data_IF_287268134726
#
_entry.id   IF_287268134726
#
_cell.length_a   1.000
_cell.length_b   1.000
_cell.length_c   1.000
_cell.angle_alpha   90.00
_cell.angle_beta   90.00
_cell.angle_gamma   90.00
#
_symmetry.space_group_name_H-M   'P 1'
#
loop_
_entity.id
_entity.type
_entity.pdbx_description
1 polymer ?
#
# COMPACT_ATOMS: atom_id res chain seq x y z
N UNK A 1 -41.82 66.85 9.54
CA UNK A 1 -40.76 66.88 8.55
C UNK A 1 -40.67 64.86 7.73
N UNK A 2 -41.25 65.14 6.92
CA UNK A 2 -41.38 64.86 5.97
C UNK A 2 -40.19 63.57 5.31
N UNK A 3 -40.16 63.00 4.93
CA UNK A 3 -39.52 62.20 4.13
C UNK A 3 -39.70 60.64 3.50
N UNK A 4 -39.86 59.89 2.51
CA UNK A 4 -40.18 59.48 1.83
C UNK A 4 -39.88 57.64 1.62
N UNK A 5 -40.72 57.21 0.87
CA UNK A 5 -40.91 55.52 0.18
C UNK A 5 -39.41 55.58 -0.62
N UNK A 6 -38.66 54.25 -0.02
CA UNK A 6 -38.35 53.80 -1.37
C UNK A 6 -38.08 52.49 -1.16
N UNK A 7 -38.26 51.05 -2.14
CA UNK A 7 -38.04 50.11 -2.61
C UNK A 7 -37.24 48.93 -2.14
N UNK A 8 -37.80 47.61 -1.80
CA UNK A 8 -37.86 46.32 -1.95
C UNK A 8 -37.29 46.29 -3.61
N UNK A 9 -36.18 45.81 -4.23
CA UNK A 9 -36.19 44.35 -3.70
C UNK A 9 -35.07 43.28 -4.36
N UNK A 10 -34.41 42.25 -3.69
CA UNK A 10 -33.58 41.60 -4.05
C UNK A 10 -32.74 40.51 -2.71
N UNK A 11 -34.01 39.53 -2.76
CA UNK A 11 -33.08 37.98 -1.90
C UNK A 11 -32.22 38.08 -3.30
N UNK A 12 -30.81 37.81 -2.91
CA UNK A 12 -29.66 36.97 -3.33
C UNK A 12 -29.14 36.51 -2.06
N UNK A 13 -29.88 35.65 -1.46
CA UNK A 13 -29.82 34.54 -0.44
C UNK A 13 -28.07 34.09 -1.19
N UNK A 14 -26.76 34.14 -1.17
CA UNK A 14 -25.59 33.46 -1.71
C UNK A 14 -25.76 32.05 -1.37
N UNK A 15 -25.61 31.35 -1.75
CA UNK A 15 -25.38 29.97 -1.61
C UNK A 15 -23.85 29.70 -0.99
N UNK A 16 -23.84 29.66 0.32
CA UNK A 16 -22.62 29.39 1.01
C UNK A 16 -21.76 28.13 0.37
N UNK A 17 -21.26 28.29 -0.67
CA UNK A 17 -20.03 27.02 -1.15
C UNK A 17 -20.12 26.18 -1.15
N UNK A 18 -20.93 25.04 -2.12
CA UNK A 18 -20.99 23.57 -2.19
C UNK A 18 -19.89 22.88 -0.89
N UNK A 19 -20.28 22.17 0.13
CA UNK A 19 -19.90 21.17 0.68
C UNK A 19 -19.68 19.70 -0.33
N UNK A 20 -19.34 20.16 -1.51
CA UNK A 20 -19.00 19.03 -2.38
C UNK A 20 -17.42 19.05 -3.37
N UNK A 21 -16.64 18.92 -2.38
CA UNK A 21 -15.73 18.80 -3.17
C UNK A 21 -14.60 18.14 -1.51
N UNK A 22 -14.57 17.42 -1.25
CA UNK A 22 -13.81 16.38 -0.58
C UNK A 22 -14.26 14.99 -0.09
N UNK A 23 -15.32 14.74 -1.05
CA UNK A 23 -16.20 13.48 -0.90
C UNK A 23 -15.41 13.25 -2.56
N UNK A 24 -14.46 13.39 -3.12
CA UNK A 24 -13.57 13.05 -4.44
C UNK A 24 -13.39 11.37 -3.67
N UNK A 25 -14.61 10.69 -4.50
CA UNK A 25 -14.28 9.30 -4.55
C UNK A 25 -13.01 8.56 -3.63
N UNK A 26 -12.96 7.86 -2.56
CA UNK A 26 -11.72 7.28 -2.04
C UNK A 26 -12.06 6.14 -2.37
N UNK A 27 -12.86 5.88 -3.35
CA UNK A 27 -13.60 3.75 -3.79
C UNK A 27 -12.55 3.47 -4.96
N UNK A 28 -12.26 5.23 -6.15
CA UNK A 28 -11.71 4.67 -7.43
C UNK A 28 -10.55 4.98 -7.47
N UNK A 29 -9.54 5.89 -6.60
CA UNK A 29 -8.08 5.45 -6.22
C UNK A 29 -7.61 4.55 -5.50
N UNK A 30 -7.04 3.36 -5.99
CA UNK A 30 -6.39 2.75 -5.66
C UNK A 30 -4.88 3.10 -5.22
N UNK A 31 -4.92 3.58 -4.11
CA UNK A 31 -3.61 4.81 -2.87
C UNK A 31 -2.36 3.97 -2.93
N UNK A 32 -2.33 2.84 -3.39
CA UNK A 32 -1.01 1.65 -3.77
C UNK A 32 -0.21 2.32 -4.83
N UNK A 33 -1.07 2.37 -5.97
CA UNK A 33 -0.20 3.07 -7.41
C UNK A 33 0.28 4.27 -7.33
N UNK A 34 -0.56 5.24 -6.41
CA UNK A 34 0.69 6.65 -6.40
C UNK A 34 1.73 6.48 -5.07
N UNK A 35 2.40 6.26 -4.54
CA UNK A 35 3.18 6.14 -3.62
C UNK A 35 3.82 7.08 -3.53
N UNK A 36 4.18 8.48 -2.26
CA UNK A 36 4.67 9.54 -2.58
C UNK A 36 6.26 9.20 -2.68
N UNK A 37 6.90 10.15 -3.12
CA UNK A 37 8.41 9.86 -3.21
C UNK A 37 9.23 10.18 -1.65
N UNK A 38 8.44 10.50 -1.38
CA UNK A 38 9.52 10.59 0.08
C UNK A 38 9.16 9.02 0.64
N UNK A 39 8.69 8.21 0.40
CA UNK A 39 8.43 6.58 0.67
C UNK A 39 8.58 5.47 -0.54
N UNK A 40 9.63 6.58 -1.88
CA UNK A 40 9.84 5.17 -2.78
C UNK A 40 10.34 3.95 -2.32
N UNK A 41 11.09 3.79 -1.27
CA UNK A 41 11.37 2.69 -0.15
C UNK A 41 10.63 2.03 -0.14
N UNK A 42 9.40 1.72 0.32
CA UNK A 42 8.07 0.94 0.44
C UNK A 42 7.46 0.20 -1.03
N UNK A 43 8.14 0.84 -1.96
CA UNK A 43 7.62 0.40 -3.44
C UNK A 43 7.51 -0.58 -3.86
N UNK A 44 8.87 -1.65 -3.69
CA UNK A 44 9.12 -2.77 -4.21
C UNK A 44 8.19 -3.61 -3.19
N UNK A 45 7.82 -3.53 -2.12
CA UNK A 45 6.97 -4.55 -1.08
C UNK A 45 5.85 -4.16 -1.84
N UNK A 46 4.89 -3.32 -2.07
CA UNK A 46 3.59 -3.19 -2.13
C UNK A 46 3.69 -3.86 -4.20
N UNK A 47 4.79 -3.91 -4.44
CA UNK A 47 4.71 -4.11 -6.08
C UNK A 47 4.42 -5.81 -5.89
N UNK A 48 5.29 -6.43 -5.13
CA UNK A 48 5.66 -7.72 -4.38
C UNK A 48 3.94 -8.54 -3.98
N UNK A 49 3.30 -7.20 -3.05
CA UNK A 49 1.84 -7.57 -2.49
C UNK A 49 1.01 -7.82 -3.74
N UNK A 50 1.00 -7.15 -4.85
CA UNK A 50 0.51 -6.84 -5.94
C UNK A 50 0.44 -8.13 -6.89
N UNK A 51 2.11 -8.50 -6.90
CA UNK A 51 2.26 -9.97 -7.59
C UNK A 51 1.66 -11.05 -7.02
N UNK A 52 1.78 -10.81 -5.73
CA UNK A 52 1.49 -12.44 -5.03
C UNK A 52 0.16 -12.24 -4.59
N UNK A 53 -0.80 -11.55 -4.47
CA UNK A 53 -2.33 -11.09 -4.06
C UNK A 53 -3.45 -12.31 -4.97
N UNK A 54 -3.16 -12.82 -5.53
CA UNK A 54 -3.72 -14.13 -6.33
C UNK A 54 -3.23 -15.28 -5.89
N UNK A 55 -2.25 -15.47 -5.79
CA UNK A 55 -1.51 -16.85 -5.33
C UNK A 55 -1.63 -17.00 -3.47
N UNK A 56 -1.37 -16.09 -3.02
CA UNK A 56 -1.03 -15.98 -1.34
C UNK A 56 -1.49 -14.70 -0.84
N UNK A 57 -3.10 -14.66 -1.01
CA UNK A 57 -3.50 -13.08 -0.38
C UNK A 57 -3.41 -12.94 0.97
N UNK A 58 -3.18 -14.07 2.05
CA UNK A 58 -2.63 -13.63 3.30
C UNK A 58 -1.10 -13.00 3.40
N UNK A 59 -0.44 -13.57 2.66
CA UNK A 59 0.83 -12.89 2.25
C UNK A 59 1.18 -11.48 2.12
N UNK A 60 -0.18 -11.34 0.48
CA UNK A 60 0.10 -9.89 0.82
C UNK A 60 -0.56 -9.07 1.27
N UNK A 61 -1.35 -9.50 2.15
CA UNK A 61 -2.04 -8.63 2.98
C UNK A 61 -0.50 -8.35 4.04
N UNK A 62 0.60 -8.81 4.61
CA UNK A 62 1.32 -9.05 5.43
C UNK A 62 2.25 -7.80 4.98
N UNK A 63 2.58 -8.10 3.60
CA UNK A 63 3.30 -7.19 3.23
C UNK A 63 2.62 -5.94 3.09
N UNK A 64 1.33 -5.33 2.61
CA UNK A 64 1.04 -4.19 2.69
C UNK A 64 0.64 -3.44 4.00
N UNK A 65 0.98 -4.42 4.77
CA UNK A 65 0.69 -4.13 6.60
C UNK A 65 1.91 -3.68 6.95
N UNK A 66 3.18 -4.59 6.46
CA UNK A 66 4.55 -3.86 6.75
C UNK A 66 4.72 -2.73 6.20
N UNK A 67 4.83 -2.62 4.95
CA UNK A 67 4.75 -0.98 3.83
C UNK A 67 4.03 0.11 4.80
N UNK A 68 3.16 -0.10 5.44
CA UNK A 68 2.50 0.88 6.15
C UNK A 68 3.17 1.08 7.65
N UNK A 69 3.52 0.08 8.05
CA UNK A 69 4.98 0.31 8.94
C UNK A 69 5.60 0.82 8.98
N UNK A 70 6.04 0.62 7.73
CA UNK A 70 7.02 1.07 7.47
C UNK A 70 7.50 2.68 7.16
N UNK A 71 5.83 2.95 6.10
CA UNK A 71 5.69 4.53 6.10
C UNK A 71 5.60 5.22 7.41
N UNK A 72 5.25 4.61 8.44
CA UNK A 72 4.57 5.00 9.83
C UNK A 72 5.65 5.76 10.26
N UNK A 73 6.79 4.36 10.40
CA UNK A 73 8.12 4.80 10.91
C UNK A 73 8.80 5.69 10.07
N UNK A 74 9.45 6.40 8.63
CA UNK A 74 9.56 6.95 8.17
C UNK A 74 9.01 8.64 8.16
N UNK A 75 8.00 8.73 8.21
CA UNK A 75 7.21 9.77 8.38
C UNK A 75 6.10 10.24 9.63
N UNK A 76 6.58 10.03 10.93
CA UNK A 76 5.67 9.89 12.23
C UNK A 76 4.71 10.91 11.78
N UNK A 77 5.13 12.28 11.83
CA UNK A 77 4.51 13.41 11.61
C UNK A 77 3.10 13.56 10.17
N UNK A 78 3.20 12.30 9.24
CA UNK A 78 2.89 12.62 8.18
C UNK A 78 2.93 13.86 7.40
N UNK A 79 3.63 14.61 7.09
CA UNK A 79 4.15 15.97 7.11
C UNK A 79 4.67 15.96 5.50
N UNK A 80 4.89 14.80 4.65
CA UNK A 80 4.98 14.63 3.34
C UNK A 80 4.08 15.03 2.65
N UNK A 81 4.33 15.88 1.34
CA UNK A 81 3.05 15.78 0.04
C UNK A 81 2.23 14.48 -0.39
N UNK A 82 1.26 14.19 0.00
CA UNK A 82 0.78 13.13 -0.33
C UNK A 82 0.79 11.97 1.15
N UNK A 83 1.51 11.65 1.92
CA UNK A 83 1.90 10.79 2.93
C UNK A 83 0.39 10.58 3.65
N UNK A 84 0.11 11.72 4.47
CA UNK A 84 -1.16 11.24 5.07
C UNK A 84 -2.19 10.56 4.32
N UNK A 85 -2.59 10.97 2.88
CA UNK A 85 -3.70 10.47 2.06
C UNK A 85 -3.64 8.87 1.79
N UNK A 86 -2.21 8.73 1.56
CA UNK A 86 -1.43 7.52 0.91
C UNK A 86 -1.75 5.95 2.16
N UNK A 87 -1.09 6.92 3.36
CA UNK A 87 -1.08 5.98 4.48
C UNK A 87 -3.07 5.64 4.94
N UNK A 88 -3.90 6.64 4.79
CA UNK A 88 -5.30 6.10 5.25
C UNK A 88 -6.12 5.78 4.28
N UNK A 89 -5.19 5.96 3.01
CA UNK A 89 -5.59 4.15 2.06
C UNK A 89 -5.13 3.23 2.12
N UNK A 90 -3.97 2.70 2.10
CA UNK A 90 -3.46 1.95 2.77
C UNK A 90 -4.20 1.52 3.30
N UNK A 91 -4.23 1.67 5.05
CA UNK A 91 -4.97 1.53 6.19
C UNK A 91 -6.47 0.74 5.88
N UNK A 92 -7.44 1.55 4.91
CA UNK A 92 -8.69 1.53 4.68
C UNK A 92 -8.90 0.08 3.54
N UNK A 93 -7.60 -0.09 3.21
CA UNK A 93 -7.42 -1.36 1.77
C UNK A 93 -7.48 -2.31 2.78
N UNK A 94 -6.54 -2.34 4.26
CA UNK A 94 -6.19 -3.31 5.24
C UNK A 94 -7.29 -4.36 5.85
N UNK A 95 -8.05 -2.98 5.92
CA UNK A 95 -9.47 -3.45 7.39
C UNK A 95 -10.04 -4.03 6.13
N UNK A 96 -10.13 -3.83 5.00
CA UNK A 96 -11.44 -4.39 4.11
C UNK A 96 -10.81 -5.88 3.64
N UNK A 97 -9.64 -6.18 3.15
CA UNK A 97 -8.76 -7.04 2.81
C UNK A 97 -8.33 -8.26 3.97
N UNK A 98 -8.37 -7.88 5.53
CA UNK A 98 -7.99 -8.43 6.01
C UNK A 98 -8.76 -9.98 6.64
N UNK A 99 -10.29 -9.76 6.37
CA UNK A 99 -11.18 -10.93 6.96
C UNK A 99 -10.87 -11.76 5.22
N UNK A 100 -10.93 -11.12 4.37
CA UNK A 100 -10.85 -12.48 2.46
C UNK A 100 -9.31 -13.13 2.86
N UNK A 101 -8.19 -12.41 3.22
CA UNK A 101 -6.61 -12.83 3.76
C UNK A 101 -6.85 -13.88 4.49
N UNK A 102 -7.90 -13.70 5.60
CA UNK A 102 -7.31 -14.96 6.79
C UNK A 102 -7.99 -16.19 6.38
N UNK A 103 -9.01 -15.84 5.55
CA UNK A 103 -9.66 -16.95 5.41
C UNK A 103 -9.21 -18.37 4.61
N UNK A 104 -8.03 -17.21 3.74
CA UNK A 104 -6.91 -18.23 2.84
C UNK A 104 -5.69 -18.37 3.53
N UNK A 105 -5.70 -18.35 4.69
CA UNK A 105 -4.54 -18.83 5.60
C UNK A 105 -4.19 -20.34 5.36
N UNK A 106 -3.02 -20.15 5.31
CA UNK A 106 -2.44 -22.07 4.85
C UNK A 106 -1.78 -22.56 6.29
N UNK A 107 -1.15 -21.09 6.75
CA UNK A 107 -0.17 -21.76 8.27
C UNK A 107 -0.92 -21.09 9.73
N UNK A 108 -0.75 -21.09 10.79
CA UNK A 108 -0.88 -20.95 11.94
C UNK A 108 -1.29 -20.04 12.30
N UNK A 109 0.08 -18.83 11.95
CA UNK A 109 0.48 -17.73 12.27
C UNK A 109 0.64 -16.60 11.17
N UNK A 110 0.91 -15.64 11.07
CA UNK A 110 0.97 -14.99 9.77
C UNK A 110 2.76 -15.20 10.09
N UNK A 111 3.65 -14.92 10.98
CA UNK A 111 5.36 -14.85 10.81
C UNK A 111 5.28 -15.99 9.97
N UNK A 112 4.67 -17.47 10.31
CA UNK A 112 4.85 -18.92 9.16
C UNK A 112 4.66 -18.59 7.97
N UNK A 113 3.39 -17.90 8.08
CA UNK A 113 3.18 -17.89 6.09
C UNK A 113 4.35 -16.99 5.91
N UNK A 114 4.62 -15.77 6.50
CA UNK A 114 5.52 -15.39 5.58
C UNK A 114 7.20 -16.02 5.47
N UNK A 115 7.69 -16.57 6.30
CA UNK A 115 8.67 -17.58 6.52
C UNK A 115 8.95 -18.60 5.37
N UNK A 116 7.07 -19.15 5.80
CA UNK A 116 7.36 -20.18 4.61
C UNK A 116 7.12 -20.15 2.66
N UNK A 117 6.70 -18.49 2.73
CA UNK A 117 6.47 -18.40 1.30
C UNK A 117 7.88 -17.82 0.87
N UNK A 118 8.66 -17.06 1.98
CA UNK A 118 10.08 -16.45 1.52
C UNK A 118 11.25 -17.73 1.36
N UNK A 119 11.24 -19.34 2.25
CA UNK A 119 11.69 -20.21 1.71
C UNK A 119 11.37 -20.51 0.41
N UNK A 120 9.94 -21.02 0.43
CA UNK A 120 8.98 -21.65 -0.95
C UNK A 120 9.84 -20.49 -2.16
N UNK A 121 10.07 -19.10 -2.20
CA UNK A 121 10.32 -18.46 -3.20
C UNK A 121 11.72 -18.29 -3.46
N UNK A 122 12.54 -18.27 -2.56
CA UNK A 122 14.15 -18.57 -2.63
C UNK A 122 14.31 -20.17 -3.00
N UNK A 123 14.09 -21.13 -3.01
CA UNK A 123 14.23 -22.14 -3.01
C UNK A 123 13.74 -22.53 -4.80
N UNK A 124 12.43 -22.14 -5.39
CA UNK A 124 11.77 -21.97 -6.64
C UNK A 124 12.51 -20.88 -7.76
N UNK A 125 12.61 -19.85 -7.03
CA UNK A 125 13.29 -18.84 -8.06
C UNK A 125 14.60 -18.58 -7.81
N UNK A 126 15.02 -18.30 -6.72
CA UNK A 126 16.82 -18.05 -6.89
C UNK A 126 17.33 -18.98 -7.11
N UNK A 127 17.30 -20.44 -6.75
CA UNK A 127 18.05 -21.92 -7.37
C UNK A 127 18.06 -21.93 -8.30
N UNK A 128 16.95 -21.83 -9.43
CA UNK A 128 16.43 -22.26 -10.21
C UNK A 128 17.12 -21.12 -11.45
N UNK A 129 17.59 -19.99 -10.87
CA UNK A 129 17.49 -19.22 -11.77
C UNK A 129 19.23 -19.09 -11.25
N UNK A 130 19.93 -19.52 -10.64
CA UNK A 130 21.48 -19.62 -10.34
C UNK A 130 22.36 -20.97 -10.60
N UNK A 131 20.93 -21.83 -11.22
CA UNK A 131 21.75 -22.83 -12.13
C UNK A 131 21.42 -22.90 -13.42
N UNK A 132 20.77 -21.91 -13.71
CA UNK A 132 21.14 -21.62 -15.62
C UNK A 132 21.79 -20.70 -15.81
N UNK A 133 23.37 -20.37 -15.07
CA UNK A 133 24.23 -19.51 -14.57
C UNK A 133 24.74 -19.03 -15.95
N UNK A 134 24.48 -19.41 -17.32
CA UNK A 134 25.25 -18.83 -18.38
C UNK A 134 24.33 -18.03 -19.44
N UNK A 135 23.38 -17.67 -19.60
CA UNK A 135 22.34 -16.64 -20.31
C UNK A 135 22.75 -15.20 -19.13
N UNK A 136 22.71 -14.20 -20.27
CA UNK A 136 22.84 -12.67 -19.54
C UNK A 136 21.38 -12.57 -19.50
N UNK A 137 20.41 -12.76 -19.89
CA UNK A 137 19.09 -12.75 -19.20
C UNK A 137 19.06 -13.26 -17.60
N UNK A 138 19.57 -14.49 -17.52
CA UNK A 138 19.75 -15.12 -15.93
C UNK A 138 19.76 -14.08 -15.43
N UNK A 139 20.80 -13.12 -15.99
CA UNK A 139 22.07 -12.90 -14.90
C UNK A 139 21.06 -11.11 -14.49
N UNK A 140 20.00 -10.79 -15.22
CA UNK A 140 19.50 -9.66 -15.03
C UNK A 140 18.26 -10.03 -13.79
N UNK A 141 17.38 -11.43 -14.76
CA UNK A 141 16.64 -11.65 -13.66
C UNK A 141 16.89 -12.10 -12.20
N UNK A 142 18.07 -12.67 -12.03
CA UNK A 142 18.91 -12.71 -10.85
C UNK A 142 19.22 -11.39 -9.77
N UNK A 143 19.33 -11.15 -10.74
CA UNK A 143 19.94 -9.57 -9.59
C UNK A 143 18.42 -9.17 -9.53
N UNK A 144 16.82 -9.12 -10.14
CA UNK A 144 15.39 -8.56 -9.85
C UNK A 144 14.78 -9.48 -8.80
N UNK A 145 15.35 -11.02 -8.56
CA UNK A 145 15.03 -11.91 -8.13
C UNK A 145 15.47 -11.82 -6.47
N UNK A 146 17.05 -11.23 -6.36
CA UNK A 146 17.67 -10.52 -5.20
C UNK A 146 17.01 -9.42 -4.36
N UNK A 147 16.86 -8.72 -5.15
CA UNK A 147 15.99 -6.87 -5.30
C UNK A 147 14.20 -7.94 -4.13
N UNK A 148 14.06 -8.93 -5.15
CA UNK A 148 12.60 -9.24 -4.49
C UNK A 148 12.62 -9.96 -2.77
N UNK A 149 13.61 -10.76 -2.90
CA UNK A 149 14.26 -11.55 -2.19
C UNK A 149 14.38 -10.34 -0.64
N UNK A 150 15.29 -9.84 -0.87
CA UNK A 150 15.34 -8.57 0.14
C UNK A 150 14.28 -8.05 0.50
N UNK A 151 12.99 -7.75 -0.37
CA UNK A 151 12.21 -7.24 0.03
C UNK A 151 10.92 -7.78 0.91
N UNK A 152 11.24 -9.32 0.71
CA UNK A 152 10.42 -9.83 1.68
C UNK A 152 10.95 -10.24 2.89
N UNK A 153 12.66 -10.64 2.85
CA UNK A 153 13.27 -10.52 3.88
C UNK A 153 12.93 -9.40 4.69
N UNK A 154 12.75 -8.16 4.67
CA UNK A 154 12.20 -7.18 5.14
C UNK A 154 11.20 -7.47 5.89
N UNK A 155 10.19 -8.03 4.99
CA UNK A 155 8.80 -8.14 5.86
C UNK A 155 8.83 -9.53 6.66
N UNK A 156 9.65 -10.30 6.59
CA UNK A 156 9.75 -11.79 7.82
C UNK A 156 10.26 -10.52 9.53
N UNK A 157 11.23 -9.65 8.78
CA UNK A 157 11.77 -8.92 9.90
C UNK A 157 11.10 -8.02 10.86
N UNK A 158 10.02 -7.69 9.84
CA UNK A 158 8.70 -7.02 10.27
C UNK A 158 7.88 -7.86 11.58
N UNK A 159 7.92 -8.67 11.34
CA UNK A 159 6.53 -9.98 12.08
C UNK A 159 7.25 -10.66 12.86
N UNK A 160 9.30 -10.74 12.92
CA UNK A 160 9.83 -11.74 13.95
C UNK A 160 10.07 -10.72 14.89
N UNK A 161 9.59 -9.05 14.67
CA UNK A 161 9.81 -8.38 16.08
C UNK A 161 8.73 -7.84 16.99
N UNK A 162 7.46 -8.70 16.72
CA UNK A 162 6.18 -8.69 16.84
C UNK A 162 6.24 -9.42 18.40
#
# INVERSE_FOLDING_TARGET
MTNPESGHPGLTRRPSRSAATTTFSMEVFDHEDVVPSSLSFIVPILRIAKEIEHERPRVAYLCRFCALEKAQRLDPSSRGFGVRQFKTGLMLRLERDNASSLASRVKQTDAQEIESYYQHYYEHYVRSLDQLGDQANSAHQLGKAYQTAGALFEVVICFSRR
#
